data_IF_627646732268
#
_entry.id   IF_627646732268
#
_cell.length_a   1.000
_cell.length_b   1.000
_cell.length_c   1.000
_cell.angle_alpha   90.00
_cell.angle_beta   90.00
_cell.angle_gamma   90.00
#
_symmetry.space_group_name_H-M   'P 1'
#
loop_
_entity.id
_entity.type
_entity.pdbx_description
1 polymer ?
#
# COMPACT_ATOMS: atom_id res chain seq x y z
N UNK A 1 26.49 -0.54 -12.86
CA UNK A 1 26.79 0.12 -12.26
C UNK A 1 27.33 -1.35 -11.46
N UNK A 2 26.10 -2.10 -10.36
CA UNK A 2 26.59 -2.99 -9.66
C UNK A 2 27.31 -4.02 -9.86
N UNK A 3 27.14 -4.85 -11.04
CA UNK A 3 27.87 -6.20 -11.59
C UNK A 3 29.97 -5.84 -11.12
N UNK A 4 30.43 -4.57 -11.54
CA UNK A 4 31.60 -3.94 -11.63
C UNK A 4 32.31 -3.96 -10.36
N UNK A 5 33.33 -4.48 -9.71
CA UNK A 5 33.21 -3.99 -8.43
C UNK A 5 33.86 -2.58 -8.16
N UNK A 6 34.78 -2.05 -9.23
CA UNK A 6 35.51 -0.88 -9.44
C UNK A 6 34.48 -0.16 -9.99
N UNK A 7 33.72 -0.12 -10.54
CA UNK A 7 32.45 0.75 -10.65
C UNK A 7 31.35 1.30 -9.59
N UNK A 8 31.36 -0.31 -8.69
CA UNK A 8 30.11 -0.34 -7.67
C UNK A 8 31.15 0.91 -6.50
N UNK A 9 32.58 0.80 -6.42
CA UNK A 9 33.63 1.34 -5.48
C UNK A 9 33.50 2.84 -5.88
N UNK A 10 33.79 3.68 -7.22
CA UNK A 10 33.55 4.90 -7.12
C UNK A 10 32.41 5.01 -7.41
N UNK A 11 30.29 4.59 -7.02
CA UNK A 11 29.59 4.97 -7.17
C UNK A 11 29.39 5.79 -5.42
N UNK A 12 29.60 4.16 -4.88
CA UNK A 12 30.05 4.50 -2.88
C UNK A 12 30.42 5.80 -2.98
N UNK A 13 31.65 5.90 -3.29
CA UNK A 13 32.69 7.16 -2.92
C UNK A 13 31.89 8.33 -2.92
N UNK A 14 31.38 8.56 -4.51
CA UNK A 14 30.64 9.60 -5.04
C UNK A 14 29.04 9.59 -4.05
N UNK A 15 28.75 8.63 -3.61
CA UNK A 15 27.64 8.69 -2.61
C UNK A 15 27.67 9.70 -1.64
N UNK A 16 28.65 8.87 -0.70
CA UNK A 16 29.33 9.50 0.25
C UNK A 16 29.58 10.98 0.43
N UNK A 17 30.60 11.24 -1.06
CA UNK A 17 30.92 12.78 -1.11
C UNK A 17 29.42 13.69 -1.24
N UNK A 18 28.47 13.47 -2.08
CA UNK A 18 27.01 13.89 -2.39
C UNK A 18 26.44 14.15 -0.93
N UNK A 19 26.19 13.05 0.36
CA UNK A 19 25.48 12.93 1.53
C UNK A 19 26.40 13.89 1.95
N UNK A 20 27.74 14.71 1.87
CA UNK A 20 28.37 15.17 2.86
C UNK A 20 28.50 16.80 2.22
N UNK A 21 28.33 17.10 0.78
CA UNK A 21 28.26 18.33 0.14
C UNK A 21 27.34 18.74 0.37
N UNK A 22 26.11 18.14 0.48
CA UNK A 22 24.79 18.81 0.43
C UNK A 22 24.14 18.36 1.92
N UNK A 23 24.58 18.41 3.07
CA UNK A 23 23.92 17.63 4.24
C UNK A 23 22.78 16.58 4.19
N UNK A 24 22.62 15.52 3.65
CA UNK A 24 21.63 14.31 3.56
C UNK A 24 21.90 13.43 4.65
N UNK A 25 21.25 13.18 5.03
CA UNK A 25 21.65 12.22 6.26
C UNK A 25 21.34 10.46 5.85
N UNK A 26 21.23 10.40 4.85
CA UNK A 26 21.25 8.97 4.29
C UNK A 26 20.94 8.85 2.75
N UNK A 27 21.11 7.54 1.85
CA UNK A 27 20.39 7.46 0.74
C UNK A 27 19.30 6.46 0.35
N UNK A 28 18.32 7.00 -0.08
CA UNK A 28 17.07 5.81 -0.43
C UNK A 28 17.73 4.91 -1.86
N UNK A 29 17.59 4.34 -2.09
CA UNK A 29 18.09 3.10 -3.26
C UNK A 29 16.40 2.74 -4.02
N UNK A 30 16.21 3.29 -5.26
CA UNK A 30 15.07 3.15 -5.75
C UNK A 30 16.09 2.74 -7.47
N UNK A 31 15.59 1.06 -7.31
CA UNK A 31 16.17 0.83 -8.67
C UNK A 31 14.88 -0.23 -8.83
N UNK A 32 14.13 0.31 -10.05
CA UNK A 32 12.88 -0.30 -10.32
C UNK A 32 13.74 -1.05 -11.76
N UNK A 33 13.54 -2.29 -12.15
CA UNK A 33 13.97 -3.08 -10.54
C UNK A 33 15.30 -4.15 -10.69
N UNK A 34 15.64 -4.52 -9.88
CA UNK A 34 17.52 -5.73 -10.72
C UNK A 34 16.44 -6.67 -10.84
N UNK A 35 17.05 -7.11 -12.00
CA UNK A 35 16.71 -8.58 -12.84
C UNK A 35 15.54 -8.02 -13.99
N UNK A 36 14.86 -7.27 -13.63
CA UNK A 36 13.81 -6.57 -14.81
C UNK A 36 14.09 -5.90 -15.40
N UNK A 37 13.34 -5.27 -16.42
CA UNK A 37 12.77 -4.02 -17.28
C UNK A 37 14.58 -3.72 -17.97
N UNK A 38 15.64 -4.97 -18.66
CA UNK A 38 16.37 -4.68 -18.61
C UNK A 38 17.66 -5.41 -18.54
N UNK A 39 17.07 -5.20 -17.25
CA UNK A 39 18.43 -6.18 -16.32
C UNK A 39 18.80 -7.72 -16.30
N UNK A 40 19.64 -7.93 -15.63
CA UNK A 40 19.87 -9.44 -15.66
C UNK A 40 19.62 -10.11 -14.27
N UNK A 41 19.72 -11.78 -13.98
CA UNK A 41 19.41 -12.57 -13.30
C UNK A 41 20.34 -12.02 -12.17
N UNK A 42 21.90 -11.75 -12.29
CA UNK A 42 22.92 -11.61 -11.58
C UNK A 42 22.84 -10.35 -10.66
N UNK A 43 21.73 -9.43 -11.50
CA UNK A 43 21.51 -8.04 -10.51
C UNK A 43 20.56 -8.52 -9.36
N UNK A 44 19.89 -9.98 -9.07
CA UNK A 44 19.96 -9.80 -7.64
C UNK A 44 20.86 -10.19 -6.68
N UNK A 45 22.20 -10.78 -7.07
CA UNK A 45 22.89 -10.75 -5.91
C UNK A 45 23.72 -9.54 -6.08
N UNK A 46 23.84 -8.94 -7.37
CA UNK A 46 24.88 -7.33 -7.29
C UNK A 46 24.39 -6.54 -6.24
N UNK A 47 22.72 -6.35 -6.08
CA UNK A 47 22.48 -5.29 -5.63
C UNK A 47 22.48 -5.86 -3.87
N UNK A 48 22.55 -7.04 -3.64
CA UNK A 48 23.05 -7.25 -1.90
C UNK A 48 24.24 -6.59 -1.90
N UNK A 49 25.33 -6.83 -3.21
CA UNK A 49 26.61 -7.03 -2.86
C UNK A 49 26.56 -5.19 -2.34
N UNK A 50 26.21 -4.39 -3.27
CA UNK A 50 26.01 -2.71 -3.87
C UNK A 50 25.18 -2.23 -2.20
N UNK A 51 24.69 -2.82 -1.73
CA UNK A 51 23.98 -2.21 -0.27
C UNK A 51 24.86 -2.61 0.71
N UNK A 52 25.68 -3.95 0.77
CA UNK A 52 26.78 -4.07 1.84
C UNK A 52 27.81 -3.13 1.71
N UNK A 53 27.86 -2.76 0.38
CA UNK A 53 29.69 -1.37 -0.21
C UNK A 53 28.91 -0.41 0.92
N UNK A 54 27.92 0.07 0.11
CA UNK A 54 27.38 1.23 0.73
C UNK A 54 27.16 1.26 1.97
N UNK A 55 26.36 0.54 3.40
CA UNK A 55 26.03 0.07 4.67
C UNK A 55 27.59 0.24 5.01
N UNK A 56 28.71 -0.32 4.45
CA UNK A 56 30.03 -0.10 5.14
C UNK A 56 30.36 1.23 4.76
N UNK A 57 30.53 2.13 3.93
CA UNK A 57 31.20 3.48 3.96
C UNK A 57 29.83 4.31 4.17
N UNK A 58 28.94 4.16 4.68
CA UNK A 58 28.37 5.19 5.22
C UNK A 58 28.29 5.23 7.25
N UNK A 59 29.01 3.89 7.90
CA UNK A 59 28.74 3.52 9.06
C UNK A 59 29.25 4.88 9.87
N UNK A 60 31.05 5.24 9.26
CA UNK A 60 31.35 6.14 9.92
C UNK A 60 30.86 7.31 9.95
N UNK A 61 29.71 8.05 9.27
CA UNK A 61 29.21 8.57 9.35
C UNK A 61 27.99 8.89 9.79
N UNK A 62 27.55 7.72 9.76
CA UNK A 62 26.35 7.24 10.93
C UNK A 62 25.06 7.45 9.74
N UNK A 63 25.20 8.17 8.30
CA UNK A 63 24.08 7.94 7.31
C UNK A 63 23.29 6.60 6.98
N UNK A 64 22.07 6.83 7.36
CA UNK A 64 21.14 6.00 6.61
C UNK A 64 20.83 5.49 5.40
N UNK A 65 20.71 4.05 5.13
CA UNK A 65 20.64 3.53 3.36
C UNK A 65 19.13 2.63 3.48
N UNK A 66 18.37 3.31 3.46
CA UNK A 66 17.15 2.71 2.65
C UNK A 66 16.64 2.21 1.33
N UNK A 67 15.74 1.91 0.87
CA UNK A 67 15.35 1.41 -0.42
C UNK A 67 14.12 1.23 -0.40
N UNK A 68 13.49 2.02 -2.03
CA UNK A 68 11.90 1.83 -2.33
C UNK A 68 12.20 0.44 -2.86
N UNK A 69 10.79 -0.66 -2.87
CA UNK A 69 10.92 -1.73 -3.20
C UNK A 69 9.65 -2.31 -3.71
N UNK A 70 9.42 -3.33 -4.58
CA UNK A 70 7.73 -3.69 -5.68
C UNK A 70 7.02 -4.01 -4.50
N UNK A 71 6.13 -3.76 -4.52
CA UNK A 71 5.02 -4.37 -4.28
C UNK A 71 4.48 -5.97 -4.52
N UNK A 72 4.57 -6.37 -6.09
CA UNK A 72 4.80 -6.87 -6.93
C UNK A 72 5.47 -8.51 -7.10
N UNK A 73 4.68 -9.41 -6.49
CA UNK A 73 4.95 -10.83 -5.98
C UNK A 73 6.45 -11.55 -7.06
N UNK A 74 5.67 -11.47 -8.57
CA UNK A 74 7.01 -11.67 -9.63
C UNK A 74 8.31 -10.90 -9.20
N UNK A 75 7.81 -9.74 -9.29
CA UNK A 75 9.20 -8.67 -8.94
C UNK A 75 10.01 -9.04 -8.09
N UNK A 76 9.10 -9.09 -6.66
CA UNK A 76 10.10 -9.18 -5.60
C UNK A 76 10.76 -11.05 -5.79
N UNK A 77 10.31 -11.74 -6.40
CA UNK A 77 11.02 -13.10 -6.31
C UNK A 77 12.06 -13.02 -6.94
N UNK A 78 11.52 -12.71 -8.50
CA UNK A 78 12.87 -12.38 -9.44
C UNK A 78 14.47 -11.30 -8.59
N UNK A 79 13.84 -10.29 -8.40
CA UNK A 79 14.73 -9.09 -7.88
C UNK A 79 15.32 -9.04 -6.81
N UNK A 80 14.90 -9.62 -5.55
CA UNK A 80 15.05 -9.12 -4.22
C UNK A 80 15.52 -10.80 -3.53
N UNK A 81 16.54 -10.32 -2.73
CA UNK A 81 17.24 -11.47 -1.48
C UNK A 81 16.71 -10.62 -0.76
N UNK A 82 15.76 -10.66 -0.03
CA UNK A 82 15.07 -10.39 1.12
C UNK A 82 16.03 -9.97 2.70
N UNK A 83 16.62 -11.71 3.17
CA UNK A 83 16.91 -11.57 3.94
C UNK A 83 18.80 -11.31 3.87
N UNK A 84 19.34 -10.93 2.61
CA UNK A 84 20.41 -10.30 1.97
C UNK A 84 20.31 -9.10 2.10
N UNK A 85 19.42 -8.01 2.03
CA UNK A 85 19.01 -6.75 2.03
C UNK A 85 18.70 -6.51 3.26
N UNK A 86 17.95 -7.14 4.34
CA UNK A 86 17.49 -6.69 5.40
C UNK A 86 18.81 -6.56 6.62
N UNK A 87 19.91 -7.13 6.06
CA UNK A 87 20.93 -6.90 7.37
C UNK A 87 21.63 -5.81 7.32
N UNK A 88 21.37 -5.38 5.57
CA UNK A 88 22.12 -3.91 5.50
C UNK A 88 21.23 -2.79 5.33
N UNK A 89 19.82 -2.63 5.16
CA UNK A 89 19.30 -1.91 5.03
C UNK A 89 18.63 -0.95 6.35
N UNK A 90 18.50 0.29 7.04
CA UNK A 90 17.89 0.76 7.72
C UNK A 90 16.51 0.78 7.39
N UNK A 91 15.46 0.77 6.93
CA UNK A 91 13.93 0.87 6.32
C UNK A 91 14.07 0.19 4.82
N UNK A 92 12.84 -0.70 4.96
CA UNK A 92 12.36 -1.40 3.65
C UNK A 92 11.11 -0.55 2.66
N UNK A 93 11.02 0.31 2.55
CA UNK A 93 9.76 0.88 1.60
C UNK A 93 8.85 -0.02 0.47
N UNK A 94 8.20 -0.68 1.63
CA UNK A 94 7.07 -1.10 0.11
C UNK A 94 6.60 -0.34 -0.93
N UNK A 95 6.57 -0.39 -2.05
CA UNK A 95 5.59 0.48 -3.03
C UNK A 95 4.57 -0.15 -2.82
N UNK A 96 3.65 -0.04 -1.98
CA UNK A 96 2.18 -0.90 -1.93
C UNK A 96 0.84 0.39 -2.50
N UNK A 97 1.48 0.73 -3.99
CA UNK A 97 0.29 1.02 -4.83
C UNK A 97 0.82 0.65 -6.31
N UNK A 98 0.36 1.10 -7.55
CA UNK A 98 0.56 0.62 -8.55
C UNK A 98 -0.14 -0.57 -8.90
N UNK A 99 -0.60 -0.71 -8.05
CA UNK A 99 -1.06 -2.80 -8.44
C UNK A 99 -2.00 -2.41 -9.52
N UNK A 100 -2.70 -1.30 -10.18
CA UNK A 100 -3.92 -1.57 -11.15
C UNK A 100 -3.60 -0.17 -11.67
N UNK A 101 -3.56 0.18 -13.05
CA UNK A 101 -3.89 1.47 -13.69
C UNK A 101 -3.75 1.04 -15.36
N UNK A 102 -3.38 2.58 -16.18
CA UNK A 102 -3.84 2.29 -17.55
C UNK A 102 -3.76 1.36 -18.16
N UNK A 103 -2.57 0.47 -17.91
CA UNK A 103 -1.49 -0.21 -18.05
C UNK A 103 -2.25 -1.42 -18.58
N UNK A 104 -3.65 -1.52 -17.66
CA UNK A 104 -4.73 -2.62 -17.67
C UNK A 104 -5.98 -1.78 -18.79
N UNK A 105 -6.48 -2.61 -19.09
CA UNK A 105 -7.85 -3.04 -20.16
C UNK A 105 -8.89 -2.32 -19.68
N UNK A 106 -8.96 -2.49 -18.19
CA UNK A 106 -9.92 -2.36 -17.14
C UNK A 106 -10.00 -2.02 -15.83
N UNK A 107 -10.93 -1.23 -15.43
CA UNK A 107 -10.65 -0.53 -14.24
C UNK A 107 -10.49 -1.51 -13.03
N UNK A 108 -9.70 -0.84 -11.89
CA UNK A 108 -9.25 -1.48 -10.84
C UNK A 108 -8.32 -0.30 -9.82
N UNK A 109 -8.27 -0.63 -8.73
CA UNK A 109 -7.68 0.57 -7.42
C UNK A 109 -6.59 0.13 -7.85
N UNK A 110 -5.77 1.75 -7.68
CA UNK A 110 -4.57 1.69 -7.30
C UNK A 110 -3.70 0.73 -5.99
N UNK A 111 -4.39 1.29 -5.14
CA UNK A 111 -3.43 0.33 -3.94
C UNK A 111 -4.42 -0.31 -3.26
N UNK A 112 -5.34 -1.24 -3.19
CA UNK A 112 -6.28 -1.75 -2.52
C UNK A 112 -5.88 -2.40 -1.30
N UNK A 113 -6.69 -2.21 -0.40
CA UNK A 113 -6.11 -2.65 0.91
C UNK A 113 -6.19 -4.49 0.66
N UNK A 114 -7.11 -5.23 0.72
CA UNK A 114 -7.42 -6.20 0.57
C UNK A 114 -7.51 -6.67 -1.04
N UNK A 115 -7.60 -8.15 -1.55
CA UNK A 115 -8.26 -8.65 -2.85
C UNK A 115 -9.98 -8.62 -2.84
N UNK A 116 -10.20 -8.14 -3.79
CA UNK A 116 -11.76 -8.02 -4.37
C UNK A 116 -11.93 -9.77 -4.64
N UNK A 117 -13.15 -10.29 -4.51
CA UNK A 117 -13.61 -11.78 -4.69
C UNK A 117 -13.48 -12.09 -6.47
N UNK A 118 -13.57 -11.52 -6.79
CA UNK A 118 -13.07 -11.23 -8.76
C UNK A 118 -11.69 -11.10 -8.92
N UNK A 119 -11.08 -10.97 -8.25
CA UNK A 119 -9.54 -11.06 -8.34
C UNK A 119 -8.92 -12.13 -8.65
N UNK A 120 -9.45 -13.36 -7.76
CA UNK A 120 -9.21 -14.94 -8.26
C UNK A 120 -8.95 -15.02 -9.66
N UNK A 121 -10.54 -14.75 -10.24
CA UNK A 121 -10.72 -15.59 -11.39
C UNK A 121 -10.05 -14.58 -12.89
N UNK A 122 -9.39 -14.07 -12.29
CA UNK A 122 -8.29 -13.12 -13.41
C UNK A 122 -7.05 -12.51 -12.75
N UNK A 123 -6.50 -13.47 -11.71
CA UNK A 123 -5.04 -14.04 -11.51
C UNK A 123 -4.47 -12.57 -10.91
N UNK A 124 -5.29 -12.02 -9.98
CA UNK A 124 -4.76 -10.58 -9.74
C UNK A 124 -4.71 -10.46 -8.06
N UNK A 125 -5.32 -11.38 -7.51
CA UNK A 125 -5.00 -11.73 -5.85
C UNK A 125 -3.74 -11.35 -4.99
N UNK A 126 -3.17 -11.08 -6.01
CA UNK A 126 -1.20 -10.69 -5.19
C UNK A 126 -1.51 -9.39 -5.38
N UNK A 127 -2.14 -8.77 -5.63
CA UNK A 127 -1.92 -7.08 -6.07
C UNK A 127 -2.66 -6.32 -5.11
N UNK A 128 -2.32 -6.39 -3.50
CA UNK A 128 -3.27 -5.63 -2.76
C UNK A 128 -2.12 -5.53 -1.40
N UNK A 129 -2.75 -4.50 -0.90
CA UNK A 129 -1.33 -4.21 0.09
C UNK A 129 -1.17 -5.44 0.88
N UNK A 130 -1.99 -5.77 2.03
CA UNK A 130 -2.07 -6.78 3.04
C UNK A 130 -1.52 -7.79 2.26
N UNK A 131 -1.03 -8.59 1.48
CA UNK A 131 -0.53 -9.27 0.74
C UNK A 131 0.89 -9.25 0.32
N UNK A 132 1.18 -8.10 -0.02
CA UNK A 132 2.70 -7.66 -0.34
C UNK A 132 3.61 -7.36 0.87
N UNK A 133 3.19 -6.88 2.05
CA UNK A 133 3.81 -6.55 3.32
C UNK A 133 3.66 -7.98 3.29
N UNK A 134 2.70 -9.06 3.82
CA UNK A 134 2.83 -10.24 4.83
C UNK A 134 3.68 -11.02 3.62
N UNK A 135 3.69 -10.98 2.46
CA UNK A 135 4.80 -11.36 1.33
C UNK A 135 6.37 -11.24 1.88
N UNK A 136 6.59 -9.98 1.92
CA UNK A 136 8.18 -9.53 2.29
C UNK A 136 8.03 -10.18 3.57
N UNK A 137 7.16 -9.75 4.50
CA UNK A 137 7.55 -10.30 6.06
C UNK A 137 7.45 -11.91 6.16
N UNK A 138 7.20 -12.80 5.02
CA UNK A 138 7.27 -14.36 4.62
C UNK A 138 8.85 -14.51 4.57
N UNK A 139 9.22 -13.67 3.39
CA UNK A 139 10.34 -14.01 3.04
C UNK A 139 11.78 -13.63 3.94
N UNK A 140 10.97 -13.24 4.82
CA UNK A 140 12.37 -12.83 6.06
C UNK A 140 12.56 -10.99 6.10
N UNK A 141 11.51 -10.41 5.94
CA UNK A 141 11.82 -8.86 6.10
C UNK A 141 11.36 -8.85 7.70
N UNK A 142 12.33 -8.45 8.27
CA UNK A 142 11.83 -7.67 10.18
C UNK A 142 10.69 -6.88 9.61
N UNK A 143 9.78 -7.08 10.67
CA UNK A 143 8.46 -5.91 10.69
C UNK A 143 8.76 -4.70 11.27
N UNK A 144 9.84 -4.54 12.40
CA UNK A 144 10.73 -3.44 12.50
C UNK A 144 11.43 -2.20 11.74
N UNK A 145 12.15 -2.96 10.45
CA UNK A 145 12.26 -2.04 9.16
C UNK A 145 11.70 -2.36 8.14
N UNK A 146 10.31 -2.86 8.02
CA UNK A 146 9.42 -2.64 6.78
C UNK A 146 8.36 -1.35 6.85
N UNK A 147 8.30 -0.44 5.73
CA UNK A 147 7.72 0.53 5.72
C UNK A 147 6.96 0.08 4.12
N UNK A 148 5.41 0.32 4.90
CA UNK A 148 4.26 0.10 4.13
C UNK A 148 3.93 1.40 3.47
N UNK A 149 4.53 1.23 1.85
CA UNK A 149 3.97 2.71 0.96
C UNK A 149 2.52 3.06 1.47
N UNK A 150 1.88 4.23 1.13
CA UNK A 150 0.58 4.52 0.73
C UNK A 150 0.82 5.76 0.10
N UNK A 151 -0.26 5.62 -1.32
CA UNK A 151 -0.49 7.00 -2.55
C UNK A 151 -0.89 8.01 -1.85
N UNK A 152 -0.81 9.27 -1.96
CA UNK A 152 -1.97 10.23 -2.26
C UNK A 152 -1.81 10.37 -3.77
N UNK A 153 -2.26 9.64 -4.39
CA UNK A 153 -2.81 9.65 -6.08
C UNK A 153 -3.52 8.90 -6.25
N UNK A 154 -4.34 8.87 -7.06
CA UNK A 154 -5.22 7.55 -8.17
C UNK A 154 -4.73 7.27 -9.10
N UNK A 155 -5.05 6.20 -9.54
CA UNK A 155 -5.11 5.55 -10.98
C UNK A 155 -6.07 5.67 -11.82
N UNK A 156 -6.51 6.22 -13.03
CA UNK A 156 -7.67 6.57 -13.32
C UNK A 156 -7.65 5.94 -15.16
N UNK A 157 -8.80 5.86 -15.33
CA UNK A 157 -9.37 5.07 -16.87
C UNK A 157 -10.55 5.94 -17.15
N UNK A 158 -10.46 5.90 -18.54
CA UNK A 158 -11.74 6.59 -19.74
C UNK A 158 -12.41 5.32 -19.83
N UNK A 159 -13.89 5.14 -19.13
CA UNK A 159 -14.59 3.75 -19.67
C UNK A 159 -14.64 3.79 -20.63
N UNK A 160 -14.81 2.57 -21.33
CA UNK A 160 -15.54 2.55 -22.81
C UNK A 160 -17.11 2.41 -22.91
N UNK A 161 -18.03 2.04 -21.91
CA UNK A 161 -18.90 2.58 -21.32
C UNK A 161 -19.22 2.99 -19.85
N UNK A 162 -19.85 4.34 -20.24
CA UNK A 162 -20.14 5.20 -18.67
C UNK A 162 -21.30 4.30 -17.62
N UNK A 163 -22.24 3.50 -18.15
CA UNK A 163 -23.23 2.64 -17.58
C UNK A 163 -22.56 1.45 -16.91
N UNK A 164 -21.23 1.06 -17.30
CA UNK A 164 -20.44 -0.05 -16.79
C UNK A 164 -19.16 0.76 -15.88
N UNK A 165 -19.16 0.93 -14.48
CA UNK A 165 -18.29 1.98 -13.99
C UNK A 165 -18.17 1.09 -12.42
N UNK A 166 -18.43 -0.17 -12.76
CA UNK A 166 -17.76 -0.96 -10.91
C UNK A 166 -16.29 -1.56 -11.79
N UNK A 167 -15.91 -2.52 -10.94
CA UNK A 167 -14.46 -2.87 -10.91
C UNK A 167 -14.78 -3.74 -11.95
N UNK A 168 -13.49 -4.30 -12.92
CA UNK A 168 -13.41 -5.02 -14.44
C UNK A 168 -14.00 -4.63 -15.36
N UNK A 169 -14.98 -3.14 -15.14
CA UNK A 169 -15.29 -2.29 -16.75
C UNK A 169 -14.27 -2.09 -17.54
N UNK A 170 -14.63 -2.29 -18.75
CA UNK A 170 -13.78 -1.81 -19.74
C UNK A 170 -13.42 -0.62 -20.27
N UNK A 171 -12.16 -0.03 -20.65
CA UNK A 171 -11.55 0.76 -20.44
C UNK A 171 -11.23 1.53 -22.26
N UNK A 172 -11.76 2.56 -22.53
CA UNK A 172 -11.06 3.18 -23.49
C UNK A 172 -9.48 3.61 -23.33
N UNK A 173 -8.97 3.72 -22.39
CA UNK A 173 -7.41 4.00 -22.23
C UNK A 173 -7.10 4.87 -20.55
N UNK A 174 -6.43 5.67 -20.20
CA UNK A 174 -6.15 6.54 -19.34
C UNK A 174 -7.43 7.41 -19.34
N UNK A 175 -7.12 7.77 -18.11
CA UNK A 175 -7.82 8.98 -17.31
C UNK A 175 -7.61 10.34 -17.88
N UNK A 176 -8.18 11.47 -17.89
CA UNK A 176 -7.74 12.57 -18.45
C UNK A 176 -7.00 13.13 -17.44
N UNK A 177 -5.77 13.71 -17.83
CA UNK A 177 -4.80 14.41 -16.88
C UNK A 177 -5.49 15.73 -16.07
N UNK A 178 -5.13 15.66 -14.98
CA UNK A 178 -5.36 16.72 -14.21
C UNK A 178 -4.30 18.10 -14.24
N UNK A 179 -4.78 19.20 -14.10
CA UNK A 179 -4.19 20.33 -14.25
C UNK A 179 -3.12 20.47 -13.93
N UNK A 180 -2.91 20.03 -12.62
CA UNK A 180 -1.31 19.93 -11.65
C UNK A 180 -0.54 18.78 -11.91
N UNK A 181 -0.75 17.71 -12.23
CA UNK A 181 0.19 16.58 -12.54
C UNK A 181 0.34 16.16 -13.49
N UNK A 182 -0.97 16.59 -14.86
CA UNK A 182 -0.41 16.55 -16.03
C UNK A 182 0.15 15.04 -17.09
N UNK A 183 -0.52 14.08 -16.41
CA UNK A 183 -0.10 13.14 -16.63
C UNK A 183 -1.51 11.87 -17.05
N UNK A 184 -1.80 11.46 -18.46
CA UNK A 184 -3.06 10.74 -18.35
C UNK A 184 -2.73 9.52 -17.52
N UNK A 185 -3.72 9.52 -16.78
CA UNK A 185 -4.60 8.06 -15.78
C UNK A 185 -3.73 8.23 -14.27
N UNK A 186 -3.29 9.58 -14.08
CA UNK A 186 -2.55 9.91 -12.76
C UNK A 186 -3.61 11.53 -12.41
N UNK A 187 -4.58 11.26 -11.04
CA UNK A 187 -4.60 12.30 -10.02
C UNK A 187 -3.78 12.43 -8.92
N UNK A 188 -3.49 13.72 -8.24
CA UNK A 188 -3.01 13.76 -7.20
C UNK A 188 -4.67 13.81 -6.27
N UNK A 189 -4.55 13.41 -4.81
CA UNK A 189 -5.55 13.27 -3.96
C UNK A 189 -6.01 15.02 -4.16
N UNK A 190 -5.29 16.23 -4.02
CA UNK A 190 -5.24 17.22 -4.35
C UNK A 190 -6.29 17.66 -5.55
N UNK A 191 -6.42 17.00 -6.84
CA UNK A 191 -6.53 17.23 -7.87
C UNK A 191 -7.54 16.45 -7.52
N UNK A 192 -8.05 15.13 -7.28
CA UNK A 192 -9.17 14.50 -6.80
C UNK A 192 -10.22 15.53 -6.13
N UNK A 193 -9.78 16.12 -4.81
CA UNK A 193 -10.81 16.66 -4.13
C UNK A 193 -11.31 18.08 -4.49
N UNK A 194 -10.34 18.97 -5.24
CA UNK A 194 -10.78 19.67 -6.06
C UNK A 194 -11.81 19.26 -7.72
N UNK A 195 -11.78 18.27 -7.95
CA UNK A 195 -12.43 17.81 -8.89
C UNK A 195 -13.58 17.41 -8.49
N UNK A 196 -13.79 17.05 -7.27
CA UNK A 196 -15.44 16.68 -6.60
C UNK A 196 -16.09 17.77 -6.43
N UNK A 197 -15.63 19.25 -6.25
CA UNK A 197 -16.14 20.37 -5.79
C UNK A 197 -16.65 21.24 -7.48
N UNK A 198 -15.64 20.45 -8.69
CA UNK A 198 -16.13 21.12 -10.02
C UNK A 198 -17.30 20.73 -10.90
N UNK A 199 -17.17 18.94 -10.61
CA UNK A 199 -18.09 18.42 -11.35
C UNK A 199 -19.15 17.79 -10.74
N UNK A 200 -20.71 18.40 -10.97
CA UNK A 200 -22.34 17.90 -10.42
C UNK A 200 -22.02 17.08 -10.63
N UNK A 201 -21.38 16.08 -11.48
CA UNK A 201 -21.43 14.84 -11.66
C UNK A 201 -20.62 13.41 -10.19
N UNK A 202 -19.91 14.01 -9.90
CA UNK A 202 -19.07 13.62 -9.24
C UNK A 202 -19.65 12.31 -7.97
N UNK A 203 -19.04 10.84 -8.34
CA UNK A 203 -19.62 10.12 -7.11
C UNK A 203 -18.43 9.66 -6.42
N UNK A 204 -18.25 9.16 -5.43
CA UNK A 204 -17.41 8.53 -4.70
C UNK A 204 -18.38 7.08 -4.19
N UNK A 205 -17.42 6.24 -4.43
CA UNK A 205 -18.09 4.90 -4.28
C UNK A 205 -17.16 4.64 -3.21
N UNK A 206 -17.42 4.04 -1.91
CA UNK A 206 -16.71 2.43 -0.89
C UNK A 206 -16.71 1.39 -1.72
N UNK A 207 -16.02 0.87 -1.46
CA UNK A 207 -16.03 -0.33 -1.79
C UNK A 207 -15.49 -1.41 -0.38
N UNK A 208 -16.31 -1.71 0.32
CA UNK A 208 -15.87 -2.70 1.31
C UNK A 208 -15.16 -4.18 1.57
N UNK A 209 -14.77 -4.61 -0.06
CA UNK A 209 -13.92 -5.72 0.37
C UNK A 209 -12.28 -5.22 0.06
N UNK A 210 -12.13 -4.19 -0.68
CA UNK A 210 -10.98 -3.42 -0.80
C UNK A 210 -10.12 -2.41 0.34
N UNK A 211 -11.18 -2.10 0.65
CA UNK A 211 -11.57 -0.82 1.80
C UNK A 211 -10.45 0.19 1.41
N UNK A 212 -11.55 0.70 -0.20
CA UNK A 212 -10.69 1.90 -0.08
C UNK A 212 -12.04 2.64 -1.52
N UNK A 213 -11.83 3.77 -1.60
CA UNK A 213 -12.94 4.27 -2.49
C UNK A 213 -12.78 4.33 -3.73
N UNK A 214 -13.43 4.59 -5.11
CA UNK A 214 -13.25 4.65 -5.88
C UNK A 214 -14.22 6.37 -6.42
N UNK A 215 -13.96 7.18 -7.59
CA UNK A 215 -14.73 7.69 -7.89
C UNK A 215 -15.18 7.79 -9.51
N UNK A 216 -16.41 8.19 -9.93
CA UNK A 216 -16.91 9.04 -11.50
C UNK A 216 -17.19 10.13 -11.42
N UNK A 217 -16.85 10.67 -12.44
CA UNK A 217 -17.34 12.06 -13.18
C UNK A 217 -17.29 12.36 -14.70
N UNK A 218 -17.37 13.64 -14.94
CA UNK A 218 -17.29 13.80 -16.36
C UNK A 218 -17.83 13.33 -16.89
N UNK A 219 -18.65 12.25 -16.64
CA UNK A 219 -19.91 11.25 -17.37
C UNK A 219 -18.93 9.53 -17.88
N UNK A 220 -17.44 10.02 -18.09
CA UNK A 220 -16.74 8.55 -18.49
C UNK A 220 -15.22 8.31 -17.78
N UNK A 221 -15.02 9.33 -16.37
CA UNK A 221 -14.15 9.33 -16.06
C UNK A 221 -14.13 8.11 -14.70
N UNK A 222 -13.10 7.77 -14.50
CA UNK A 222 -13.35 6.80 -13.10
C UNK A 222 -11.93 6.70 -12.79
N UNK A 223 -11.76 6.97 -11.41
CA UNK A 223 -9.93 6.49 -10.42
C UNK A 223 -10.64 5.93 -9.18
N UNK A 224 -9.40 4.95 -9.16
CA UNK A 224 -9.20 4.52 -7.91
C UNK A 224 -8.11 5.41 -7.23
N UNK A 225 -8.41 5.34 -5.89
CA UNK A 225 -7.65 6.65 -5.15
C UNK A 225 -7.99 6.22 -3.30
N UNK A 226 -6.96 7.17 -2.97
CA UNK A 226 -6.97 6.63 -1.33
C UNK A 226 -7.12 8.36 -0.50
N UNK A 227 -8.30 8.00 0.13
CA UNK A 227 -8.73 9.53 1.18
C UNK A 227 -8.36 9.08 2.16
N UNK A 228 -9.11 10.06 3.77
CA UNK A 228 -8.72 9.84 4.51
C UNK A 228 -9.14 8.59 5.26
N UNK A 229 -10.19 7.74 4.92
CA UNK A 229 -11.07 6.86 4.80
C UNK A 229 -10.18 5.46 5.31
N UNK A 230 -9.71 5.64 3.82
CA UNK A 230 -8.70 3.95 3.34
C UNK A 230 -7.38 4.26 3.75
N UNK A 231 -6.87 5.39 3.93
CA UNK A 231 -5.60 5.74 5.41
C UNK A 231 -5.32 5.03 6.42
N UNK A 232 -6.60 5.69 6.65
CA UNK A 232 -7.02 5.12 8.50
C UNK A 232 -7.06 3.62 7.95
N UNK A 233 -7.36 3.26 7.17
CA UNK A 233 -7.36 0.78 7.14
C UNK A 233 -5.74 1.02 7.08
N UNK A 234 -5.37 1.67 6.23
CA UNK A 234 -4.24 1.39 6.14
C UNK A 234 -3.38 1.47 7.07
N UNK A 235 -3.12 2.64 7.68
CA UNK A 235 -2.42 2.98 9.15
C UNK A 235 -2.51 2.07 10.03
N UNK A 236 -3.99 1.30 10.36
CA UNK A 236 -4.47 0.30 11.37
C UNK A 236 -3.48 -0.79 10.88
N UNK A 237 -3.08 -1.11 9.39
CA UNK A 237 -2.96 -2.39 9.35
C UNK A 237 -1.47 -2.39 9.60
N UNK A 238 -0.62 -1.07 9.06
CA UNK A 238 0.91 -1.00 9.81
C UNK A 238 0.90 -1.30 11.12
N UNK A 239 -0.36 -0.34 12.06
CA UNK A 239 -0.11 -0.40 13.73
C UNK A 239 -0.57 -2.01 13.96
N UNK A 240 -1.41 -3.01 13.48
CA UNK A 240 -1.56 -4.01 13.76
C UNK A 240 -0.52 -5.02 13.39
N UNK A 241 0.50 -4.71 12.30
CA UNK A 241 1.59 -5.65 12.28
C UNK A 241 2.63 -5.28 12.69
N UNK A 242 2.43 -4.40 13.33
CA UNK A 242 3.68 -4.03 13.93
C UNK A 242 4.78 -3.87 13.12
N UNK A 243 4.38 -3.09 11.59
CA UNK A 243 5.68 -2.54 11.17
C UNK A 243 6.38 -1.22 11.91
N UNK A 244 7.38 -0.59 10.88
CA UNK A 244 7.96 0.28 11.42
C UNK A 244 7.58 1.67 11.01
N UNK A 245 6.88 1.67 9.85
CA UNK A 245 5.96 3.03 10.02
C UNK A 245 5.14 2.86 8.60
N UNK A 246 4.39 3.97 7.93
CA UNK A 246 4.33 4.21 6.54
C UNK A 246 5.08 5.22 5.83
N UNK A 247 5.36 5.41 4.29
CA UNK A 247 5.87 5.89 3.30
C UNK A 247 4.90 6.70 2.32
N UNK A 248 5.00 7.42 2.17
CA UNK A 248 3.79 8.22 1.48
C UNK A 248 4.68 8.28 0.26
N UNK A 249 4.16 8.21 -1.15
CA UNK A 249 4.36 8.88 -1.93
C UNK A 249 2.95 9.93 -2.84
N UNK A 250 3.12 11.28 -2.80
CA UNK A 250 3.98 11.57 -2.60
C UNK A 250 3.50 13.00 -1.50
N UNK A 251 4.18 13.71 -1.28
CA UNK A 251 3.76 15.00 -0.34
C UNK A 251 3.12 16.11 -1.09
N UNK A 252 3.34 15.81 -2.41
CA UNK A 252 3.42 17.18 -3.29
C UNK A 252 1.66 17.34 -3.74
N UNK A 253 1.18 15.41 -3.78
CA UNK A 253 0.00 15.69 -4.21
C UNK A 253 -1.30 15.26 -2.87
N UNK A 254 -0.52 15.51 -2.02
CA UNK A 254 -1.80 16.30 -1.17
C UNK A 254 -2.01 17.43 -1.17
N UNK A 255 -3.24 17.64 -0.35
CA UNK A 255 -4.17 18.41 -0.13
C UNK A 255 -3.33 19.90 0.88
N UNK A 256 -1.87 19.93 0.71
CA UNK A 256 -0.85 20.67 1.01
C UNK A 256 -0.76 21.81 1.17
N UNK A 257 -2.41 22.80 0.63
CA UNK A 257 -2.55 23.86 0.82
C UNK A 257 -4.04 24.14 1.68
N UNK A 258 -4.97 23.04 1.75
CA UNK A 258 -6.15 22.55 2.54
C UNK A 258 -7.37 23.26 1.94
N UNK A 259 -7.11 23.42 0.26
CA UNK A 259 -7.97 23.78 -0.43
C UNK A 259 -9.70 23.09 -0.57
N UNK A 260 -9.35 21.87 0.10
CA UNK A 260 -10.74 20.81 0.14
C UNK A 260 -11.20 20.94 0.97
N UNK A 261 -11.08 21.45 2.56
CA UNK A 261 -11.41 21.84 3.65
C UNK A 261 -11.73 20.69 4.42
N UNK A 262 -10.34 19.78 4.75
CA UNK A 262 -9.92 19.13 5.37
C UNK A 262 -8.92 19.29 5.94
N UNK A 263 -8.47 20.95 5.98
CA UNK A 263 -6.76 20.90 6.58
C UNK A 263 -5.95 21.02 5.35
N UNK A 264 -4.56 21.31 6.05
CA UNK A 264 -3.40 21.06 5.34
C UNK A 264 -2.98 19.91 5.48
N UNK A 265 -2.51 18.97 4.82
CA UNK A 265 -2.19 17.42 4.06
C UNK A 265 -3.07 16.57 4.87
N UNK A 266 -4.13 16.56 4.56
CA UNK A 266 -5.15 15.36 5.16
C UNK A 266 -4.61 13.96 5.04
N UNK A 267 -3.99 13.70 4.14
CA UNK A 267 -3.71 12.48 4.03
C UNK A 267 -2.19 12.05 4.84
N UNK A 268 -1.31 12.55 4.96
CA UNK A 268 -0.31 12.94 5.76
C UNK A 268 -0.64 13.18 7.53
N UNK A 269 -1.00 13.97 7.89
CA UNK A 269 -1.72 13.88 9.09
C UNK A 269 -2.91 12.58 9.72
N UNK A 270 -3.42 12.09 8.55
CA UNK A 270 -4.36 11.23 9.39
C UNK A 270 -3.30 9.96 9.32
N UNK A 271 -2.45 9.97 8.71
CA UNK A 271 -1.13 8.47 8.80
C UNK A 271 -0.74 8.63 10.18
N UNK A 272 -0.16 10.15 10.11
CA UNK A 272 0.29 10.51 11.31
C UNK A 272 -0.29 10.43 12.77
N UNK A 273 -1.54 10.62 12.91
CA UNK A 273 -2.78 10.19 13.68
C UNK A 273 -2.95 8.91 14.37
N UNK A 274 -3.12 8.36 13.29
CA UNK A 274 -3.53 6.65 13.56
C UNK A 274 -1.25 5.92 14.29
N UNK A 275 -0.53 6.66 13.32
CA UNK A 275 0.80 5.81 14.11
C UNK A 275 1.04 6.21 15.50
N UNK A 276 0.52 7.37 15.74
CA UNK A 276 0.93 8.02 17.30
C UNK A 276 -0.23 7.44 18.18
N UNK A 277 -1.06 6.66 17.72
CA UNK A 277 -2.40 6.17 18.70
C UNK A 277 -3.21 6.72 18.63
N UNK A 278 -3.82 8.50 17.88
CA UNK A 278 -4.42 9.02 18.30
C UNK A 278 -5.79 8.44 17.18
N UNK A 279 -7.45 8.09 17.47
CA UNK A 279 -8.08 7.96 17.25
C UNK A 279 -8.21 9.30 16.04
N UNK A 280 -8.39 8.74 14.78
CA UNK A 280 -8.74 9.65 13.95
C UNK A 280 -10.38 10.63 13.97
N UNK A 281 -10.70 11.95 13.77
CA UNK A 281 -11.74 12.98 13.79
C UNK A 281 -12.30 12.26 12.83
N UNK A 282 -13.66 11.73 13.71
CA UNK A 282 -14.97 11.77 13.64
C UNK A 282 -15.11 11.13 11.89
N UNK A 283 -15.64 9.32 12.58
CA UNK A 283 -16.54 8.56 11.51
C UNK A 283 -17.53 8.10 12.28
N UNK A 284 -19.11 8.54 12.41
CA UNK A 284 -20.05 8.13 13.31
C UNK A 284 -20.09 6.57 13.80
N UNK A 285 -19.35 5.78 14.05
CA UNK A 285 -18.89 4.73 15.00
C UNK A 285 -20.84 4.43 15.09
N UNK A 286 -21.77 3.20 14.56
CA UNK A 286 -22.63 3.15 15.20
C UNK A 286 -22.32 2.22 16.38
N UNK A 287 -22.52 2.87 17.60
CA UNK A 287 -22.69 1.97 19.13
C UNK A 287 -23.50 0.44 18.90
N UNK A 288 -23.06 -0.10 19.11
CA UNK A 288 -22.87 -1.66 19.18
C UNK A 288 -22.98 -1.73 20.40
N UNK A 289 -24.26 -2.52 21.15
CA UNK A 289 -24.29 -2.99 22.42
C UNK A 289 -22.67 -3.78 23.15
N UNK A 290 -22.69 -3.50 24.07
CA UNK A 290 -21.19 -4.10 24.62
C UNK A 290 -20.95 -5.62 24.65
N UNK A 291 -20.21 -6.16 24.68
CA UNK A 291 -19.85 -7.52 25.00
C UNK A 291 -18.86 -8.51 23.77
N UNK A 292 -18.95 -8.01 22.71
CA UNK A 292 -17.91 -9.17 21.84
C UNK A 292 -16.59 -9.16 22.06
N UNK A 293 -15.98 -8.02 22.88
CA UNK A 293 -14.54 -7.59 22.56
C UNK A 293 -13.91 -7.87 23.84
N UNK A 294 -13.47 -9.01 24.59
CA UNK A 294 -12.69 -9.26 25.57
C UNK A 294 -10.77 -8.63 25.40
N UNK A 295 -9.80 -9.06 24.01
CA UNK A 295 -8.97 -8.56 23.29
C UNK A 295 -8.98 -8.20 22.54
N UNK A 296 -7.56 -7.16 22.21
CA UNK A 296 -7.82 -7.20 20.50
C UNK A 296 -7.12 -8.04 19.66
N UNK A 297 -7.34 -8.23 18.68
CA UNK A 297 -7.12 -8.98 17.75
C UNK A 297 -8.35 -9.51 16.42
N UNK A 298 -8.13 -10.50 16.17
CA UNK A 298 -9.28 -11.33 15.53
C UNK A 298 -9.91 -12.46 15.75
N UNK A 299 -11.00 -12.67 16.03
CA UNK A 299 -12.00 -13.36 16.48
C UNK A 299 -13.29 -13.89 15.88
N UNK A 300 -13.16 -15.31 15.66
CA UNK A 300 -14.56 -15.88 14.93
C UNK A 300 -15.66 -15.55 15.36
N UNK A 301 -16.51 -15.21 14.18
CA UNK A 301 -17.89 -14.55 14.87
C UNK A 301 -18.86 -15.79 15.11
N UNK A 302 -18.52 -17.19 15.45
CA UNK A 302 -18.80 -18.04 15.41
C UNK A 302 -18.37 -19.85 14.88
N UNK A 303 -18.66 -20.75 15.19
CA UNK A 303 -17.89 -22.03 15.09
C UNK A 303 -17.91 -22.17 13.51
N UNK A 304 -16.92 -22.44 12.50
CA UNK A 304 -16.78 -22.77 11.28
C UNK A 304 -17.76 -21.84 10.00
N UNK A 305 -17.77 -20.65 10.47
CA UNK A 305 -18.28 -18.85 10.30
C UNK A 305 -17.13 -18.88 9.34
N UNK A 306 -17.67 -18.62 7.99
CA UNK A 306 -16.91 -17.37 7.03
C UNK A 306 -16.66 -16.03 8.15
N UNK A 307 -17.34 -15.92 8.47
CA UNK A 307 -17.91 -14.35 9.50
C UNK A 307 -16.66 -14.31 10.81
N UNK A 308 -16.14 -13.51 10.58
CA UNK A 308 -14.81 -13.04 11.63
C UNK A 308 -15.10 -11.78 12.07
N UNK A 309 -14.71 -11.43 13.19
CA UNK A 309 -14.71 -10.17 13.13
C UNK A 309 -13.23 -9.39 14.12
N UNK A 310 -12.52 -8.06 14.03
CA UNK A 310 -11.47 -7.46 14.80
C UNK A 310 -12.09 -6.76 15.81
N UNK A 311 -11.22 -6.87 16.92
CA UNK A 311 -11.69 -6.04 17.78
C UNK A 311 -10.37 -4.57 18.07
N UNK A 312 -10.26 -3.39 18.29
CA UNK A 312 -9.28 -3.10 18.11
C UNK A 312 -9.77 -1.84 20.05
N UNK A 313 -8.67 -1.78 20.51
CA UNK A 313 -9.20 -1.20 21.70
C UNK A 313 -8.79 0.66 21.04
N UNK A 314 -10.04 1.06 21.71
CA UNK A 314 -9.92 2.80 21.65
C UNK A 314 -10.71 3.37 23.05
N UNK A 315 -9.98 3.99 23.85
CA UNK A 315 -10.04 4.83 24.89
C UNK A 315 -10.81 3.66 25.61
N UNK A 316 -10.83 2.64 25.94
CA UNK A 316 -11.71 1.90 27.41
C UNK A 316 -12.99 1.63 26.68
N UNK A 317 -13.20 1.76 24.95
CA UNK A 317 -13.88 0.61 24.69
C UNK A 317 -13.54 -0.29 23.24
N UNK A 318 -14.47 -0.57 22.57
CA UNK A 318 -13.76 -1.95 21.36
C UNK A 318 -14.52 -1.19 20.32
N UNK A 319 -13.41 -1.23 19.40
CA UNK A 319 -14.04 -0.40 17.85
C UNK A 319 -14.08 -2.20 16.99
N UNK A 320 -15.19 -2.32 16.09
CA UNK A 320 -15.36 -3.97 15.90
C UNK A 320 -15.32 -3.76 14.71
N UNK A 321 -14.44 -4.54 14.01
CA UNK A 321 -15.06 -4.46 12.28
C UNK A 321 -15.48 -6.02 12.42
N UNK A 322 -16.65 -6.02 11.52
CA UNK A 322 -16.93 -7.39 11.01
C UNK A 322 -16.39 -6.96 9.37
N UNK A 323 -15.72 -8.82 9.65
CA UNK A 323 -15.18 -9.43 8.55
C UNK A 323 -15.94 -10.90 7.85
N UNK A 324 -15.41 -11.26 6.44
CA UNK A 324 -15.96 -12.56 5.97
C UNK A 324 -14.58 -12.97 5.32
N UNK A 325 -14.78 -14.78 5.53
CA UNK A 325 -13.59 -15.30 5.00
C UNK A 325 -14.26 -15.10 3.34
N UNK A 326 -13.62 -15.79 2.11
CA UNK A 326 -13.60 -15.57 0.68
C UNK A 326 -14.92 -17.12 0.85
N UNK A 327 -15.48 -17.48 -0.12
CA UNK A 327 -17.07 -18.40 -0.22
C UNK A 327 -16.09 -19.72 -0.38
N UNK A 328 -16.40 -20.13 0.85
CA UNK A 328 -16.06 -21.89 0.82
C UNK A 328 -14.76 -21.78 1.47
N UNK A 329 -14.88 -20.92 2.22
CA UNK A 329 -13.32 -20.97 3.75
C UNK A 329 -14.11 -20.27 4.76
N UNK A 330 -13.87 -21.11 5.95
CA UNK A 330 -14.17 -20.32 7.24
C UNK A 330 -12.89 -19.41 7.97
N UNK A 331 -13.06 -18.96 8.90
CA UNK A 331 -12.02 -18.40 9.51
C UNK A 331 -11.68 -19.38 11.00
N UNK A 332 -10.53 -19.42 10.77
CA UNK A 332 -9.69 -20.50 12.00
C UNK A 332 -8.31 -20.15 12.46
N UNK A 333 -8.31 -20.16 13.63
CA UNK A 333 -7.06 -19.92 14.15
C UNK A 333 -5.95 -18.54 13.55
N UNK A 334 -7.00 -17.52 12.97
CA UNK A 334 -5.77 -16.49 12.83
C UNK A 334 -5.65 -15.93 11.06
N UNK A 335 -6.51 -17.13 10.66
CA UNK A 335 -6.30 -16.84 9.13
C UNK A 335 -7.81 -17.89 8.36
N UNK A 336 -7.95 -17.19 7.06
CA UNK A 336 -9.34 -18.09 6.51
C UNK A 336 -8.46 -19.05 5.78
N UNK A 337 -9.71 -20.61 5.97
CA UNK A 337 -9.33 -21.05 5.38
C UNK A 337 -10.42 -22.58 5.04
N UNK A 338 -9.91 -23.37 4.42
CA UNK A 338 -11.49 -24.05 3.77
C UNK A 338 -11.51 -25.41 4.92
N UNK A 339 -13.03 -25.05 4.71
CA UNK A 339 -13.74 -25.78 6.11
C UNK A 339 -13.32 -27.16 6.33
N UNK A 340 -12.16 -28.10 5.54
CA UNK A 340 -12.10 -29.14 5.53
C UNK A 340 -10.57 -29.50 5.86
N UNK A 341 -10.00 -28.20 6.29
CA UNK A 341 -8.63 -27.84 6.62
C UNK A 341 -8.72 -27.39 8.47
N UNK A 342 -10.20 -27.38 8.78
CA UNK A 342 -10.44 -27.28 10.14
C UNK A 342 -10.89 -28.75 10.78
N UNK A 343 -10.06 -29.29 11.60
CA UNK A 343 -10.58 -30.46 12.22
C UNK A 343 -12.12 -30.26 12.67
N UNK A 344 -12.27 -28.97 13.36
CA UNK A 344 -13.96 -28.87 14.41
C UNK A 344 -14.70 -28.54 13.00
N UNK A 345 -14.63 -28.36 11.71
CA UNK A 345 -15.37 -28.42 10.99
C UNK A 345 -15.70 -29.51 9.90
N UNK A 346 -15.19 -30.37 10.00
CA UNK A 346 -15.17 -31.75 9.43
C UNK A 346 -16.51 -32.34 9.89
N UNK A 347 -17.79 -32.05 9.28
CA UNK A 347 -19.19 -32.34 9.69
C UNK A 347 -20.20 -32.53 8.08
#
# INVERSE_FOLDING_TARGET
MSADAGRRSTFVASCVDLLKQYGFDGLDMDWEYPANQGGSPADKGNFVQLLRDLKAAFAPNGFLLTAAVSAGKNTIDTAYDVPGMSQTLDYISVMAYDMHGAFDSYTHHNAPLFALPLDQSHNNQYFNDDFAVRYWLSLGAPKEKLVMGMPVYGRGFTLADPSNNGFYAPTAGAGTAGPYTREAGILGFNEICEIQKQYGDFKRIWNDDIKAPYCTFNSNQWFGYDDTESITQKAQLIVNLGLAGGMVWSVETDDFQGKCGLGNNPILNTIKKVLNGQSPPNEATTKAPGGRCSSAGYFAAGSCSPKFYYCLPNNGQWIIYDLSCAAGTIYYRGSCVWSNASPECQG
#
